data_IF_343413831199
#
_entry.id   IF_343413831199
#
_cell.length_a   1.000
_cell.length_b   1.000
_cell.length_c   1.000
_cell.angle_alpha   90.00
_cell.angle_beta   90.00
_cell.angle_gamma   90.00
#
_symmetry.space_group_name_H-M   'P 1'
#
loop_
_entity.id
_entity.type
_entity.pdbx_description
1 polymer ?
#
# COMPACT_ATOMS: atom_id res chain seq x y z
N UNK A 1 18.64 7.40 -15.67
CA UNK A 1 17.16 6.82 -15.63
C UNK A 1 16.15 7.76 -15.91
N UNK A 2 15.20 8.12 -17.39
CA UNK A 2 14.57 8.75 -17.62
C UNK A 2 13.58 9.45 -16.45
N UNK A 3 13.43 10.53 -16.12
CA UNK A 3 12.39 11.61 -15.22
C UNK A 3 11.25 10.61 -15.77
N UNK A 4 10.42 10.51 -16.60
CA UNK A 4 9.34 10.12 -16.65
C UNK A 4 9.35 8.49 -15.73
N UNK A 5 10.26 7.41 -15.79
CA UNK A 5 10.21 6.21 -15.68
C UNK A 5 9.95 6.12 -13.63
N UNK A 6 10.93 7.50 -13.56
CA UNK A 6 11.81 7.60 -11.96
C UNK A 6 9.90 8.03 -11.41
N UNK A 7 9.06 9.10 -12.12
CA UNK A 7 7.95 9.42 -11.77
C UNK A 7 7.23 8.17 -11.55
N UNK A 8 6.71 7.27 -12.55
CA UNK A 8 6.52 6.19 -12.18
C UNK A 8 6.77 4.94 -11.49
N UNK A 9 7.97 4.59 -11.54
CA UNK A 9 8.22 3.79 -10.03
C UNK A 9 7.74 4.80 -9.12
N UNK A 10 7.99 5.85 -8.50
CA UNK A 10 6.96 7.18 -7.28
C UNK A 10 5.58 6.25 -7.57
N UNK A 11 5.02 6.40 -8.38
CA UNK A 11 3.46 5.97 -8.72
C UNK A 11 3.25 4.50 -7.98
N UNK A 12 4.19 3.25 -8.63
CA UNK A 12 3.95 2.23 -7.70
C UNK A 12 4.30 1.96 -6.42
N UNK A 13 5.25 3.11 -6.15
CA UNK A 13 5.60 3.31 -4.77
C UNK A 13 4.61 3.84 -3.72
N UNK A 14 3.43 4.75 -4.12
CA UNK A 14 2.70 5.70 -3.50
C UNK A 14 1.45 4.33 -3.52
N UNK A 15 1.55 3.86 -4.24
CA UNK A 15 -0.01 3.18 -4.54
C UNK A 15 0.47 1.74 -3.05
N UNK A 16 1.55 1.16 -3.60
CA UNK A 16 1.80 0.49 -2.11
C UNK A 16 1.93 1.00 -1.07
N UNK A 17 2.86 2.01 -0.70
CA UNK A 17 2.85 2.91 0.45
C UNK A 17 1.20 2.98 1.56
N UNK A 18 0.20 3.46 0.70
CA UNK A 18 -0.87 3.75 1.21
C UNK A 18 -1.32 3.05 3.08
N UNK A 19 -2.13 2.28 3.14
CA UNK A 19 -2.65 2.48 4.21
C UNK A 19 -1.65 1.06 5.14
N UNK A 20 -0.92 0.24 3.83
CA UNK A 20 0.20 -0.53 4.78
C UNK A 20 1.00 0.05 5.57
N UNK A 21 1.13 1.45 5.59
CA UNK A 21 2.17 1.92 6.38
C UNK A 21 1.89 1.93 8.32
N UNK A 22 0.69 2.00 8.00
CA UNK A 22 0.02 1.99 9.35
C UNK A 22 -0.11 0.52 10.09
N UNK A 23 -0.75 -0.24 8.75
CA UNK A 23 -1.33 -1.47 9.21
C UNK A 23 -0.34 -2.81 9.41
N UNK A 24 0.69 -2.58 8.51
CA UNK A 24 2.12 -3.92 8.80
C UNK A 24 2.66 -3.67 9.71
N UNK A 25 3.19 -2.75 10.74
CA UNK A 25 3.83 -2.76 11.84
C UNK A 25 3.14 -2.88 13.11
N UNK A 26 1.47 -3.08 13.43
CA UNK A 26 1.49 -3.36 13.90
C UNK A 26 0.82 -4.39 14.46
N UNK A 27 0.55 -5.03 12.86
CA UNK A 27 0.07 -6.74 12.86
C UNK A 27 1.07 -7.46 12.79
N UNK A 28 2.61 -7.17 12.60
CA UNK A 28 4.05 -7.97 12.74
C UNK A 28 4.29 -7.58 14.24
N UNK A 29 3.94 -6.96 14.86
CA UNK A 29 5.27 -6.35 15.64
C UNK A 29 5.52 -7.06 16.65
N UNK A 30 3.90 -8.11 16.72
CA UNK A 30 3.79 -8.73 17.85
C UNK A 30 4.43 -10.37 18.03
N UNK A 31 4.84 -10.74 16.68
CA UNK A 31 5.83 -11.25 15.63
C UNK A 31 7.44 -11.63 15.87
N UNK A 32 7.84 -10.44 16.24
CA UNK A 32 9.28 -9.75 16.35
C UNK A 32 9.96 -9.86 15.23
N UNK A 33 11.33 -8.96 14.86
CA UNK A 33 11.34 -8.42 13.49
C UNK A 33 12.15 -9.69 12.59
N UNK A 34 12.31 -10.80 13.09
CA UNK A 34 12.92 -11.61 12.20
C UNK A 34 12.01 -12.20 11.39
N UNK A 35 10.54 -12.93 11.85
CA UNK A 35 9.06 -13.24 11.43
C UNK A 35 8.57 -12.16 10.48
N UNK A 36 8.74 -10.98 10.94
CA UNK A 36 7.99 -9.82 10.57
C UNK A 36 8.94 -10.09 9.09
N UNK A 37 9.91 -9.24 9.24
CA UNK A 37 10.92 -9.52 8.35
C UNK A 37 10.81 -10.55 7.15
N UNK A 38 11.03 -11.79 7.56
CA UNK A 38 10.70 -12.89 6.52
C UNK A 38 9.66 -13.03 5.59
N UNK A 39 8.46 -12.72 6.03
CA UNK A 39 6.91 -12.60 5.87
C UNK A 39 6.89 -11.28 5.24
N UNK A 40 7.58 -10.83 5.12
CA UNK A 40 7.46 -9.32 4.06
C UNK A 40 7.99 -9.35 2.92
N UNK A 41 9.32 -10.06 2.97
CA UNK A 41 10.51 -10.05 1.48
C UNK A 41 9.41 -11.34 1.03
N UNK A 42 9.05 -12.37 1.80
CA UNK A 42 8.27 -13.68 0.82
C UNK A 42 7.48 -12.81 0.18
N UNK A 43 6.24 -12.24 0.66
CA UNK A 43 5.21 -11.29 0.22
C UNK A 43 5.57 -10.03 -1.15
N UNK A 44 6.66 -9.57 -0.59
CA UNK A 44 6.93 -8.34 -1.60
C UNK A 44 7.77 -9.12 -2.98
N UNK A 45 8.28 -10.62 -2.80
CA UNK A 45 9.11 -11.23 -3.74
C UNK A 45 7.88 -11.83 -4.42
N UNK A 46 6.68 -12.44 -3.59
CA UNK A 46 5.67 -12.87 -4.77
C UNK A 46 4.89 -11.83 -5.57
N UNK A 47 4.59 -10.70 -4.92
CA UNK A 47 3.96 -9.96 -5.44
C UNK A 47 4.68 -8.82 -6.79
N UNK A 48 6.01 -8.64 -6.45
CA UNK A 48 6.38 -8.14 -7.33
C UNK A 48 6.79 -8.77 -8.45
N UNK A 49 6.73 -10.46 -8.37
CA UNK A 49 6.86 -11.21 -9.73
C UNK A 49 5.38 -11.46 -10.14
N UNK A 50 4.37 -11.47 -9.82
CA UNK A 50 3.39 -11.37 -10.34
C UNK A 50 2.77 -10.39 -10.94
N UNK A 51 3.70 -9.07 -10.29
CA UNK A 51 3.53 -7.54 -10.87
C UNK A 51 4.22 -7.33 -12.31
N UNK A 52 5.33 -8.48 -12.92
CA UNK A 52 6.24 -8.37 -13.45
C UNK A 52 5.75 -9.08 -14.71
N UNK A 53 4.78 -10.67 -14.05
CA UNK A 53 3.83 -11.26 -15.16
C UNK A 53 2.72 -10.00 -15.75
N UNK A 54 1.91 -9.29 -15.06
CA UNK A 54 1.52 -8.79 -15.20
C UNK A 54 2.05 -7.53 -16.40
N UNK A 55 3.28 -7.32 -16.01
CA UNK A 55 3.72 -5.89 -16.76
C UNK A 55 3.85 -6.73 -18.22
N UNK A 56 4.06 -7.76 -18.23
CA UNK A 56 4.41 -8.88 -19.66
C UNK A 56 3.23 -8.48 -20.45
N UNK A 57 2.44 -9.32 -20.01
CA UNK A 57 0.94 -9.47 -20.55
C UNK A 57 0.31 -8.18 -20.59
N UNK A 58 0.75 -6.71 -20.29
CA UNK A 58 -0.07 -5.65 -20.39
C UNK A 58 1.07 -5.10 -21.57
N UNK A 59 2.43 -5.32 -21.60
CA UNK A 59 3.42 -5.47 -23.18
C UNK A 59 2.91 -5.52 -24.46
N UNK A 60 2.37 -7.31 -23.95
CA UNK A 60 2.10 -8.14 -25.35
C UNK A 60 0.46 -7.42 -25.69
N UNK A 61 -0.17 -7.05 -24.94
CA UNK A 61 -1.24 -6.54 -25.62
C UNK A 61 -1.20 -5.14 -25.92
N UNK A 62 -0.09 -4.84 -26.47
CA UNK A 62 0.02 -3.47 -27.19
C UNK A 62 0.70 -2.11 -26.45
N UNK A 63 0.16 -2.40 -25.25
CA UNK A 63 -0.11 -1.11 -23.90
C UNK A 63 -1.40 -0.26 -24.30
N UNK A 64 -2.04 0.76 -23.14
CA UNK A 64 -2.62 1.48 -23.73
C UNK A 64 -4.36 1.01 -23.29
N UNK A 65 -4.50 -0.77 -22.81
CA UNK A 65 -5.48 -1.55 -22.79
C UNK A 65 -5.82 -1.27 -20.79
N UNK A 66 -7.17 -1.26 -20.64
CA UNK A 66 -7.44 -1.56 -19.37
C UNK A 66 -7.11 -2.72 -18.36
N UNK A 67 -6.93 -3.29 -17.43
CA UNK A 67 -6.77 -4.57 -17.04
C UNK A 67 -7.87 -5.54 -17.44
N UNK A 68 -9.25 -5.35 -17.91
CA UNK A 68 -10.09 -5.87 -18.68
C UNK A 68 -9.69 -6.26 -20.19
N UNK A 69 -9.31 -5.46 -20.95
CA UNK A 69 -8.99 -6.00 -22.37
C UNK A 69 -7.25 -6.72 -22.20
N UNK A 70 -6.73 -6.25 -21.57
CA UNK A 70 -5.65 -7.62 -21.21
C UNK A 70 -6.08 -8.55 -20.95
N UNK A 71 -7.13 -8.96 -19.54
CA UNK A 71 -7.64 -10.06 -19.26
C UNK A 71 -8.51 -10.58 -20.24
N UNK A 72 -9.33 -9.83 -21.42
CA UNK A 72 -9.71 -10.89 -22.41
C UNK A 72 -8.74 -11.48 -23.29
N UNK A 73 -8.12 -10.50 -23.55
CA UNK A 73 -6.79 -10.88 -24.93
C UNK A 73 -5.77 -11.78 -24.02
N UNK A 74 -5.38 -12.39 -22.90
CA UNK A 74 -4.77 -13.35 -22.26
C UNK A 74 -5.74 -14.29 -21.94
N UNK A 75 -6.77 -14.58 -21.60
CA UNK A 75 -7.95 -15.36 -20.94
C UNK A 75 -9.65 -16.00 -21.11
N UNK A 76 -9.28 -14.62 -22.34
CA UNK A 76 -10.43 -15.02 -23.45
C UNK A 76 -11.98 -14.35 -22.03
N UNK A 77 -12.98 -14.11 -22.80
CA UNK A 77 -14.40 -14.19 -22.15
C UNK A 77 -14.55 -14.47 -21.04
N UNK A 78 -14.17 -15.79 -20.39
CA UNK A 78 -14.81 -16.09 -18.67
C UNK A 78 -13.46 -15.42 -18.10
N UNK A 79 -12.19 -15.56 -18.56
CA UNK A 79 -11.04 -14.86 -17.60
C UNK A 79 -11.41 -13.48 -17.39
N UNK A 80 -11.65 -12.60 -18.30
CA UNK A 80 -12.11 -11.10 -18.29
C UNK A 80 -13.52 -11.27 -17.34
N UNK A 81 -14.16 -12.34 -17.06
CA UNK A 81 -15.74 -11.61 -16.21
C UNK A 81 -15.09 -12.15 -14.84
N UNK A 82 -14.24 -12.90 -14.98
CA UNK A 82 -13.60 -13.40 -12.95
C UNK A 82 -12.51 -12.19 -12.61
N UNK A 83 -11.59 -11.89 -13.53
CA UNK A 83 -10.78 -10.99 -13.27
C UNK A 83 -11.66 -9.04 -12.87
N UNK A 84 -12.68 -9.21 -13.94
CA UNK A 84 -12.98 -8.05 -13.45
C UNK A 84 -14.16 -7.99 -12.35
N UNK A 85 -14.29 -9.00 -11.67
CA UNK A 85 -15.22 -9.21 -10.67
C UNK A 85 -14.16 -9.31 -8.86
N UNK A 86 -13.33 -10.07 -9.20
CA UNK A 86 -12.44 -9.84 -8.68
C UNK A 86 -12.04 -8.43 -8.38
N UNK A 87 -11.47 -7.58 -9.15
CA UNK A 87 -10.98 -6.13 -9.33
C UNK A 87 -12.11 -5.58 -8.70
N UNK A 88 -13.19 -5.70 -9.55
CA UNK A 88 -13.83 -4.89 -8.35
C UNK A 88 -14.62 -4.87 -7.15
N UNK A 89 -14.73 -6.29 -6.91
CA UNK A 89 -14.40 -6.35 -5.25
C UNK A 89 -13.09 -6.28 -4.66
N UNK A 90 -12.29 -6.37 -5.25
CA UNK A 90 -11.19 -5.79 -4.77
C UNK A 90 -11.36 -4.21 -4.35
N UNK A 91 -11.65 -3.58 -5.28
CA UNK A 91 -11.38 -2.35 -5.15
C UNK A 91 -12.74 -1.62 -3.93
N UNK A 92 -14.07 -2.56 -3.88
CA UNK A 92 -15.25 -1.83 -2.95
C UNK A 92 -14.42 -2.72 -1.39
N UNK A 93 -14.09 -3.15 -1.16
CA UNK A 93 -12.89 -4.01 0.20
C UNK A 93 -11.81 -2.94 0.28
N UNK A 94 -10.90 -2.40 -0.91
CA UNK A 94 -10.52 -1.34 -0.05
C UNK A 94 -10.81 0.09 0.29
N UNK A 95 -12.27 0.47 -0.48
CA UNK A 95 -12.80 2.04 -0.01
C UNK A 95 -13.18 1.50 1.07
N UNK A 96 -14.46 0.75 1.35
CA UNK A 96 -14.69 0.39 2.89
C UNK A 96 -13.34 0.14 3.83
N UNK A 97 -12.63 -0.35 3.67
CA UNK A 97 -11.59 -0.36 4.62
C UNK A 97 -10.50 1.07 4.83
N UNK A 98 -10.59 1.80 3.93
CA UNK A 98 -10.11 3.02 3.90
C UNK A 98 -11.08 4.12 4.51
N UNK A 99 -12.69 3.85 4.61
CA UNK A 99 -13.68 4.63 5.13
C UNK A 99 -13.38 4.10 6.47
N UNK A 100 -13.15 3.02 6.48
CA UNK A 100 -13.56 2.51 8.50
C UNK A 100 -12.17 2.79 9.11
N UNK A 101 -11.33 2.68 8.30
CA UNK A 101 -9.48 3.40 9.52
C UNK A 101 -9.89 4.79 9.11
N UNK A 102 -9.67 5.93 8.57
CA UNK A 102 -10.39 7.22 8.40
C UNK A 102 -11.36 7.72 8.64
N UNK A 103 -12.29 6.81 9.14
CA UNK A 103 -13.63 7.13 10.02
C UNK A 103 -13.46 7.06 11.69
N UNK A 104 -12.60 5.52 12.12
CA UNK A 104 -11.60 5.94 13.26
C UNK A 104 -10.54 6.94 13.80
N UNK A 105 -9.75 7.38 12.59
CA UNK A 105 -8.94 8.79 12.74
C UNK A 105 -10.00 9.87 13.46
N UNK A 106 -10.65 10.00 12.88
CA UNK A 106 -11.53 11.18 12.70
C UNK A 106 -12.81 11.19 14.08
N UNK A 107 -13.24 9.96 14.32
CA UNK A 107 -13.89 9.99 15.85
C UNK A 107 -12.77 10.26 16.77
N UNK A 108 -11.49 9.68 16.79
CA UNK A 108 -10.27 9.97 17.67
C UNK A 108 -9.65 11.58 17.90
N UNK A 109 -10.58 12.27 16.19
CA UNK A 109 -9.68 13.46 16.66
C UNK A 109 -10.82 14.70 17.27
N UNK A 110 -12.03 14.25 16.52
CA UNK A 110 -13.40 14.89 17.35
C UNK A 110 -13.54 14.85 18.73
N UNK A 111 -13.22 13.71 19.51
CA UNK A 111 -13.21 13.02 20.80
C UNK A 111 -12.01 13.61 21.51
N UNK A 112 -10.84 14.25 20.94
CA UNK A 112 -9.81 15.02 21.78
C UNK A 112 -10.06 16.32 21.66
N UNK A 113 -10.93 16.73 20.61
CA UNK A 113 -11.49 18.23 20.71
C UNK A 113 -12.76 18.73 21.36
N UNK A 114 -13.10 17.02 22.44
CA UNK A 114 -14.31 17.64 23.08
C UNK A 114 -15.62 17.45 22.48
N UNK A 115 -15.72 16.61 20.92
CA UNK A 115 -16.93 16.23 20.37
C UNK A 115 -17.55 14.94 19.94
N UNK A 116 -17.35 14.29 20.99
CA UNK A 116 -17.56 13.15 20.26
C UNK A 116 -18.82 12.98 19.28
N UNK A 117 -18.49 12.24 18.40
CA UNK A 117 -18.98 11.87 17.02
C UNK A 117 -18.85 10.30 17.22
N UNK A 118 -20.17 9.45 16.98
CA UNK A 118 -20.46 8.26 16.55
C UNK A 118 -19.84 8.20 15.03
N UNK A 119 -19.26 6.42 15.52
CA UNK A 119 -18.21 5.94 14.47
C UNK A 119 -18.92 5.92 13.00
N UNK A 120 -20.33 5.77 12.68
CA UNK A 120 -21.13 6.00 11.34
C UNK A 120 -20.80 7.34 11.44
N UNK A 121 -21.20 8.61 11.85
CA UNK A 121 -21.17 9.85 11.82
C UNK A 121 -19.66 10.25 10.86
N UNK A 122 -18.39 9.71 11.65
CA UNK A 122 -17.35 10.04 11.43
C UNK A 122 -17.20 9.49 10.15
N UNK A 123 -17.22 7.82 9.69
CA UNK A 123 -17.17 7.42 8.51
C UNK A 123 -18.17 8.48 6.98
N UNK A 124 -19.56 8.56 7.48
CA UNK A 124 -20.17 9.22 6.75
C UNK A 124 -19.63 10.56 6.56
N UNK A 125 -19.23 11.57 7.15
CA UNK A 125 -18.50 12.82 7.46
C UNK A 125 -17.17 12.77 6.32
N UNK A 126 -16.73 11.50 7.10
CA UNK A 126 -15.28 11.21 6.16
C UNK A 126 -15.68 11.21 4.37
N UNK A 127 -16.56 10.49 4.56
CA UNK A 127 -16.91 9.88 3.07
C UNK A 127 -17.87 11.03 2.25
N UNK A 128 -18.65 12.08 3.05
CA UNK A 128 -18.72 12.80 1.85
C UNK A 128 -17.74 14.28 1.79
N UNK A 129 -17.29 13.86 2.94
CA UNK A 129 -15.75 15.44 2.12
C UNK A 129 -15.04 15.00 1.18
N UNK A 130 -14.15 13.70 1.42
CA UNK A 130 -13.30 13.03 0.08
C UNK A 130 -14.29 12.59 -1.40
N UNK A 131 -15.62 12.43 -0.95
CA UNK A 131 -16.56 12.43 -2.28
C UNK A 131 -16.83 13.65 -3.01
N UNK A 132 -16.49 14.37 -2.19
CA UNK A 132 -16.58 15.94 -3.03
C UNK A 132 -15.08 17.04 -3.05
N UNK A 133 -14.17 15.99 -2.92
CA UNK A 133 -12.57 16.17 -3.51
C UNK A 133 -12.87 15.73 -4.58
N UNK A 134 -13.15 14.32 -4.64
CA UNK A 134 -13.11 13.46 -5.87
C UNK A 134 -13.88 14.21 -7.13
N UNK A 135 -15.25 14.77 -6.46
CA UNK A 135 -16.37 15.32 -7.62
C UNK A 135 -16.08 16.97 -8.59
N UNK A 136 -14.78 17.11 -7.41
CA UNK A 136 -14.46 18.61 -8.16
C UNK A 136 -13.19 18.34 -8.75
N UNK A 137 -12.93 17.03 -9.44
CA UNK A 137 -11.93 16.33 -10.93
C UNK A 137 -10.49 16.11 -10.16
N UNK A 138 -10.39 15.71 -11.17
CA UNK A 138 -8.76 14.37 -11.42
C UNK A 138 -7.68 15.93 -11.02
N UNK A 139 -7.94 17.07 -11.80
CA UNK A 139 -6.78 18.25 -11.45
C UNK A 139 -6.97 18.81 -9.70
N UNK A 140 -7.81 18.83 -9.07
CA UNK A 140 -7.37 18.74 -7.64
C UNK A 140 -7.29 17.82 -6.74
N UNK A 141 -7.92 16.20 -6.81
CA UNK A 141 -7.08 15.25 -6.25
C UNK A 141 -5.64 15.26 -6.93
N UNK A 142 -5.02 15.45 -8.11
CA UNK A 142 -3.58 15.46 -8.00
C UNK A 142 -3.08 16.05 -7.58
N UNK A 143 -3.21 17.81 -7.33
CA UNK A 143 -2.53 18.65 -6.23
C UNK A 143 -2.88 18.28 -4.50
N UNK A 144 -4.15 17.76 -4.38
CA UNK A 144 -3.90 17.32 -2.80
C UNK A 144 -3.29 16.52 -2.25
N UNK A 145 -3.43 14.83 -3.64
CA UNK A 145 -2.50 13.74 -3.36
C UNK A 145 -0.91 14.06 -3.42
N UNK A 146 -0.65 15.15 -3.94
CA UNK A 146 0.91 15.58 -3.86
C UNK A 146 1.50 16.22 -2.59
N UNK A 147 0.30 16.89 -2.12
CA UNK A 147 0.80 17.57 -0.26
C UNK A 147 0.63 16.81 -0.05
N UNK A 148 -0.19 15.95 0.12
CA UNK A 148 -0.48 14.73 1.23
C UNK A 148 0.56 13.61 1.42
N UNK A 149 0.95 13.53 0.22
CA UNK A 149 2.23 12.53 -0.20
C UNK A 149 3.79 13.08 0.34
N UNK A 150 3.73 14.52 0.44
CA UNK A 150 5.39 15.14 0.78
C UNK A 150 4.67 15.20 2.37
N UNK A 151 3.33 15.67 3.14
CA UNK A 151 2.94 15.36 4.22
C UNK A 151 3.28 13.92 4.58
N UNK A 152 3.22 12.85 3.80
CA UNK A 152 3.30 11.37 4.46
C UNK A 152 4.94 10.95 5.01
N UNK A 153 5.68 11.82 3.85
CA UNK A 153 7.10 11.21 3.82
C UNK A 153 7.55 12.37 4.86
N UNK A 154 7.23 13.32 5.30
CA UNK A 154 7.87 14.25 6.83
C UNK A 154 7.35 13.60 7.80
N UNK A 155 6.02 13.24 8.02
CA UNK A 155 5.77 12.42 9.17
C UNK A 155 6.60 11.44 9.21
N UNK A 156 6.38 10.35 8.21
CA UNK A 156 7.19 9.38 8.69
C UNK A 156 9.15 9.55 8.89
N UNK A 157 9.51 10.63 8.66
CA UNK A 157 10.65 11.29 8.95
C UNK A 157 11.00 11.56 10.22
N UNK A 158 10.18 12.43 10.78
CA UNK A 158 9.86 12.57 12.08
C UNK A 158 9.71 11.85 13.00
N UNK A 159 8.87 10.72 12.63
CA UNK A 159 8.20 9.77 13.69
C UNK A 159 9.65 8.07 13.66
N UNK A 160 10.25 8.25 12.71
CA UNK A 160 11.60 8.00 12.80
C UNK A 160 12.83 8.04 13.19
N UNK A 161 12.81 9.73 13.15
CA UNK A 161 13.61 10.49 14.19
C UNK A 161 13.13 10.44 15.69
N UNK A 162 11.66 10.50 15.64
CA UNK A 162 11.73 10.20 17.13
C UNK A 162 11.71 8.78 18.12
N UNK A 163 11.98 7.45 17.27
CA UNK A 163 12.35 6.52 17.65
C UNK A 163 13.17 5.99 17.55
N UNK A 164 13.56 6.58 17.09
CA UNK A 164 16.14 6.18 16.56
C UNK A 164 16.22 6.45 18.30
N UNK A 165 15.94 7.28 19.12
CA UNK A 165 16.70 7.43 20.00
C UNK A 165 16.13 6.29 21.41
N UNK A 166 15.13 5.44 21.21
CA UNK A 166 14.82 4.61 22.42
C UNK A 166 14.59 2.65 21.12
N UNK A 167 14.87 2.96 20.85
CA UNK A 167 15.49 1.44 20.29
C UNK A 167 16.07 0.44 21.08
N UNK A 168 15.41 -0.35 21.36
CA UNK A 168 16.39 -1.31 22.53
C UNK A 168 16.31 -2.43 21.91
N UNK A 169 17.74 -3.23 21.93
CA UNK A 169 18.14 -4.06 20.96
C UNK A 169 17.44 -5.10 21.96
N UNK A 170 16.85 -5.25 22.53
CA UNK A 170 16.51 -6.56 23.66
C UNK A 170 15.07 -6.55 22.92
N UNK A 171 14.11 -5.66 22.46
CA UNK A 171 12.82 -5.99 22.61
C UNK A 171 13.25 -5.90 20.90
N UNK A 172 14.00 -6.10 20.00
CA UNK A 172 13.76 -6.88 18.82
C UNK A 172 14.11 -8.14 18.57
N UNK A 173 14.21 -9.18 19.10
CA UNK A 173 14.09 -10.47 19.49
C UNK A 173 13.02 -11.02 20.04
N UNK A 174 11.86 -9.84 20.56
CA UNK A 174 11.08 -10.44 21.64
C UNK A 174 10.18 -10.49 20.52
N UNK A 175 9.44 -12.13 21.04
CA UNK A 175 8.51 -12.63 20.33
C UNK A 175 7.09 -12.88 21.41
N UNK A 176 5.88 -11.86 21.44
CA UNK A 176 5.04 -11.91 21.96
C UNK A 176 4.08 -13.04 21.51
N UNK A 177 4.00 -13.49 20.11
CA UNK A 177 3.23 -14.52 19.53
C UNK A 177 4.07 -14.93 18.76
N UNK A 178 3.79 -16.22 19.85
CA UNK A 178 4.93 -17.44 18.75
C UNK A 178 3.88 -18.68 17.81
N UNK A 179 2.65 -17.92 17.61
CA UNK A 179 1.64 -18.79 17.04
C UNK A 179 2.06 -18.02 15.49
N UNK A 180 2.99 -19.12 14.33
CA UNK A 180 3.47 -19.31 13.45
C UNK A 180 1.58 -19.72 12.59
N UNK A 181 0.66 -19.70 12.36
CA UNK A 181 -0.17 -19.81 12.05
C UNK A 181 -1.19 -18.56 12.15
N UNK A 182 -1.20 -17.95 12.95
CA UNK A 182 -1.52 -16.55 13.56
C UNK A 182 -0.53 -15.18 12.34
N UNK A 183 0.85 -16.05 12.37
CA UNK A 183 1.72 -14.84 11.69
C UNK A 183 1.24 -15.04 10.04
N UNK A 184 0.51 -16.39 9.32
CA UNK A 184 -0.04 -16.42 8.04
C UNK A 184 -1.03 -15.72 7.94
N UNK A 185 -1.92 -15.55 9.04
CA UNK A 185 -3.24 -14.98 8.48
C UNK A 185 -2.65 -13.64 8.21
N UNK A 186 -1.71 -12.80 8.90
CA UNK A 186 -1.54 -11.30 8.74
C UNK A 186 -1.05 -11.48 7.25
N UNK A 187 -0.71 -12.22 6.35
CA UNK A 187 -0.33 -12.18 5.11
C UNK A 187 -1.13 -11.34 4.32
N UNK A 188 -2.65 -11.65 4.48
CA UNK A 188 -3.23 -10.63 4.12
C UNK A 188 -3.22 -9.28 3.63
N UNK A 189 -3.00 -8.76 4.69
CA UNK A 189 -2.55 -7.27 5.08
C UNK A 189 -1.37 -7.17 4.51
N UNK A 190 -0.96 -7.48 4.18
CA UNK A 190 0.59 -7.44 3.23
C UNK A 190 0.49 -7.37 1.90
N UNK A 191 -0.69 -8.61 1.45
CA UNK A 191 -0.51 -8.56 0.06
C UNK A 191 -1.46 -7.38 -0.42
N UNK A 192 -2.43 -6.86 0.32
CA UNK A 192 -3.30 -5.69 0.13
C UNK A 192 -2.41 -4.56 0.43
N UNK A 193 -1.16 -4.21 0.91
CA UNK A 193 -0.35 -3.41 1.00
C UNK A 193 0.86 -3.03 -0.09
N UNK A 194 1.26 -4.10 -0.80
CA UNK A 194 1.73 -4.29 -1.70
C UNK A 194 1.08 -4.69 -2.96
N UNK A 195 -0.26 -4.50 -3.22
CA UNK A 195 -1.67 -4.06 -4.23
C UNK A 195 -0.94 -3.60 -5.01
N UNK A 196 -0.20 -3.06 -5.61
CA UNK A 196 0.39 -2.10 -6.75
C UNK A 196 0.02 -2.18 -8.47
N UNK A 197 -0.54 -3.57 -8.38
CA UNK A 197 -0.87 -4.10 -9.75
C UNK A 197 -1.74 -3.54 -10.49
N UNK A 198 -2.41 -2.77 -9.92
CA UNK A 198 -3.99 -1.81 -10.74
C UNK A 198 -3.37 -0.86 -11.45
N UNK A 199 -2.26 -0.26 -10.74
CA UNK A 199 -2.09 1.22 -11.69
C UNK A 199 -0.96 0.38 -13.09
N UNK A 200 -0.42 -0.83 -13.17
CA UNK A 200 0.72 -1.26 -14.11
C UNK A 200 -0.01 -1.22 -15.41
N UNK A 201 -1.34 -1.51 -15.95
CA UNK A 201 -1.47 -1.61 -17.56
C UNK A 201 -1.17 -0.07 -18.07
N UNK A 202 -1.53 1.44 -16.92
CA UNK A 202 -1.94 2.26 -17.16
C UNK A 202 -0.18 2.84 -17.34
N UNK A 203 0.87 2.66 -16.56
CA UNK A 203 2.24 2.94 -16.40
C UNK A 203 2.97 2.66 -17.71
N UNK A 204 2.60 1.57 -18.15
CA UNK A 204 3.15 0.69 -19.80
C UNK A 204 2.33 1.69 -20.72
N UNK A 205 1.01 2.06 -20.48
CA UNK A 205 0.84 3.32 -21.36
C UNK A 205 1.34 4.13 -21.57
N UNK A 206 1.84 4.78 -20.20
CA UNK A 206 2.37 6.46 -19.84
C UNK A 206 3.95 5.95 -20.39
N UNK A 207 4.29 5.26 -20.72
CA UNK A 207 5.85 4.95 -20.49
C UNK A 207 5.73 3.68 -22.02
N UNK A 208 5.17 4.15 -23.22
CA UNK A 208 4.85 3.54 -24.74
C UNK A 208 6.71 3.50 -25.09
N UNK A 209 7.37 4.73 -24.70
CA UNK A 209 8.18 4.60 -25.44
C UNK A 209 9.77 4.19 -25.06
N UNK A 210 9.12 3.13 -23.90
CA UNK A 210 10.51 2.80 -22.80
C UNK A 210 10.49 1.36 -23.31
N UNK A 211 11.54 0.91 -23.19
CA UNK A 211 12.52 -1.08 -23.28
C UNK A 211 11.84 -1.66 -22.00
N UNK A 212 11.56 -2.85 -22.85
CA UNK A 212 11.15 -4.23 -21.69
C UNK A 212 11.77 -4.18 -20.34
N UNK A 213 12.89 -3.49 -20.61
CA UNK A 213 14.01 -3.59 -19.49
C UNK A 213 13.71 -2.59 -18.50
N UNK A 214 13.26 -0.95 -18.89
CA UNK A 214 13.28 -0.04 -18.44
C UNK A 214 12.06 -0.18 -17.55
N UNK A 215 11.24 -1.05 -17.90
CA UNK A 215 9.58 -0.91 -17.33
C UNK A 215 9.41 -2.06 -16.45
N UNK A 216 10.63 -3.26 -16.38
CA UNK A 216 10.81 -4.00 -15.35
C UNK A 216 11.65 -3.44 -14.79
N UNK A 217 12.18 -2.44 -14.89
CA UNK A 217 13.51 -1.93 -13.72
C UNK A 217 12.21 -1.03 -12.48
N UNK A 218 11.34 0.18 -13.91
CA UNK A 218 10.94 0.79 -13.16
C UNK A 218 9.86 -0.21 -11.96
N UNK A 219 9.31 -1.24 -12.35
CA UNK A 219 8.41 -1.74 -11.07
C UNK A 219 9.29 -2.20 -10.15
N UNK A 220 10.43 -2.98 -10.69
CA UNK A 220 11.11 -3.83 -9.53
C UNK A 220 11.85 -2.24 -8.11
N UNK A 221 12.08 -0.96 -8.58
CA UNK A 221 12.42 0.16 -8.02
C UNK A 221 11.20 0.79 -7.50
N UNK A 222 10.26 0.55 -8.11
CA UNK A 222 9.06 1.11 -7.61
C UNK A 222 8.24 0.19 -6.27
N UNK A 223 8.94 -0.82 -6.37
CA UNK A 223 8.44 -2.18 -5.51
C UNK A 223 9.23 -2.23 -4.36
N UNK A 224 10.52 -1.94 -4.43
CA UNK A 224 11.68 -2.11 -3.35
C UNK A 224 11.42 -0.73 -2.80
N UNK A 225 10.94 0.31 -2.96
CA UNK A 225 10.71 1.54 -1.78
C UNK A 225 9.78 1.21 -0.61
N UNK A 226 8.42 1.27 -1.38
CA UNK A 226 7.95 0.89 -0.25
C UNK A 226 8.37 -0.42 0.86
N UNK A 227 8.96 -1.42 0.44
CA UNK A 227 9.62 -2.54 1.60
C UNK A 227 10.75 -1.97 2.00
N UNK A 228 11.45 -1.25 1.51
CA UNK A 228 12.32 -0.52 2.60
C UNK A 228 11.57 0.31 3.44
N UNK A 229 11.08 1.61 3.49
CA UNK A 229 9.94 1.67 4.19
C UNK A 229 9.14 0.69 5.58
N UNK A 230 8.43 -0.22 4.83
CA UNK A 230 7.83 -1.08 5.82
C UNK A 230 9.05 -1.62 6.60
N UNK A 231 9.89 -2.24 6.21
CA UNK A 231 11.11 -2.73 7.09
C UNK A 231 11.86 -1.74 8.49
N UNK A 232 12.07 -0.34 7.69
CA UNK A 232 12.54 0.49 8.76
C UNK A 232 11.63 0.81 9.60
N UNK A 233 10.25 0.91 9.01
CA UNK A 233 8.99 1.28 10.20
C UNK A 233 9.32 0.25 11.17
N UNK A 234 8.60 -1.23 10.76
CA UNK A 234 8.76 -2.39 11.84
C UNK A 234 10.17 -2.31 12.74
N UNK A 235 11.38 -2.10 12.09
CA UNK A 235 12.47 -1.71 13.07
C UNK A 235 11.93 -1.24 14.08
N UNK A 236 11.63 0.19 13.54
CA UNK A 236 11.17 1.49 14.58
C UNK A 236 9.98 0.78 15.46
N UNK A 237 9.17 0.27 15.15
CA UNK A 237 7.98 -0.27 15.55
C UNK A 237 8.48 -1.08 17.01
N UNK A 238 9.03 -2.29 16.39
CA UNK A 238 9.65 -3.36 17.03
C UNK A 238 10.47 -2.79 18.06
N UNK A 239 11.60 -2.20 18.12
CA UNK A 239 12.84 -1.85 18.65
C UNK A 239 12.04 -0.84 19.80
N UNK A 240 11.06 -0.29 19.78
CA UNK A 240 10.50 0.91 20.24
C UNK A 240 9.70 0.53 21.83
N UNK A 241 8.39 -0.42 21.02
CA UNK A 241 7.17 -0.48 21.95
C UNK A 241 7.37 -2.03 22.93
N UNK A 242 6.95 -1.36 24.09
CA UNK A 242 7.43 -2.56 24.75
C UNK A 242 6.32 -3.53 24.97
N UNK A 243 6.15 -5.15 24.77
CA UNK A 243 5.48 -6.04 24.92
C UNK A 243 4.24 -6.16 25.02
N UNK A 244 3.73 -5.02 26.29
CA UNK A 244 2.44 -4.95 26.24
C UNK A 244 1.55 -4.11 25.47
N UNK A 245 2.28 -3.15 24.48
CA UNK A 245 1.20 -2.19 23.35
C UNK A 245 1.67 -3.35 22.31
N UNK A 246 1.91 -3.81 21.89
CA UNK A 246 2.08 -4.42 20.99
C UNK A 246 0.83 -6.01 20.63
#
# INVERSE_FOLDING_TARGET
MNLKLVGSSLIVAGTALGAGMLAIPMVLAQFGLLWGTLLMLFIWAGTTYAALLLLEASCKVGGGVSMNAIARETLGKGGQLVTNGLLYALLVCLLMAYIIGAGDLVQKVTTSMGLPLSTISSQVGFTVLVGLIVSAGTGVVDKLNRGLFIGMIVALILTLFSLAPNVSFEGLSEVVNADKMALIKQSSVLFTSFGFMVVIPSLVTYNKEASKNQLRNMIIVGSTIPLVCYLLWLFAVVGNLPPHEL
#
